data_IF_911933678426
#
_entry.id   IF_911933678426
#
_cell.length_a   1.000
_cell.length_b   1.000
_cell.length_c   1.000
_cell.angle_alpha   90.00
_cell.angle_beta   90.00
_cell.angle_gamma   90.00
#
_symmetry.space_group_name_H-M   'P 1'
#
loop_
_entity.id
_entity.type
_entity.pdbx_description
1 polymer ?
#
# COMPACT_ATOMS: atom_id res chain seq x y z
N UNK A 1 -20.54 21.36 12.16
CA UNK A 1 -21.28 19.47 12.09
C UNK A 1 -22.07 19.24 10.76
N UNK A 2 -20.78 18.70 9.47
CA UNK A 2 -21.27 18.11 8.69
C UNK A 2 -20.73 16.22 8.93
N UNK A 3 -21.28 15.46 9.89
CA UNK A 3 -21.40 14.11 10.28
C UNK A 3 -21.55 13.75 8.97
N UNK A 4 -20.99 12.88 8.50
CA UNK A 4 -20.65 11.97 7.39
C UNK A 4 -21.26 10.91 7.71
N UNK A 5 -22.39 10.67 7.60
CA UNK A 5 -23.71 9.82 8.06
C UNK A 5 -23.26 8.23 7.09
N UNK A 6 -22.71 7.20 7.85
CA UNK A 6 -22.68 5.53 7.49
C UNK A 6 -23.69 5.81 5.89
N UNK A 7 -24.88 6.42 6.03
CA UNK A 7 -26.17 6.54 4.51
C UNK A 7 -24.99 7.33 3.23
N UNK A 8 -24.60 8.28 3.93
CA UNK A 8 -23.68 9.12 2.49
C UNK A 8 -22.42 8.10 1.65
N UNK A 9 -22.01 6.96 2.59
CA UNK A 9 -20.96 6.40 1.69
C UNK A 9 -21.87 5.00 1.28
N UNK A 10 -21.88 4.92 -0.17
CA UNK A 10 -21.65 3.97 -0.81
C UNK A 10 -21.97 2.38 -0.29
N UNK A 11 -22.53 1.39 -0.70
CA UNK A 11 -22.74 0.14 -0.13
C UNK A 11 -21.56 -0.83 -0.16
N UNK A 12 -20.44 -0.39 -1.46
CA UNK A 12 -19.34 -1.16 -1.16
C UNK A 12 -18.02 -0.21 -0.81
N UNK A 13 -17.83 1.21 -0.12
CA UNK A 13 -17.11 1.84 0.66
C UNK A 13 -16.63 1.20 1.57
N UNK A 14 -15.06 0.52 1.89
CA UNK A 14 -14.14 -0.37 2.75
C UNK A 14 -14.55 0.77 4.00
N UNK A 15 -14.87 1.99 4.32
CA UNK A 15 -15.10 3.06 5.32
C UNK A 15 -16.20 2.26 5.98
N UNK A 16 -17.31 2.10 5.24
CA UNK A 16 -18.54 1.82 5.30
C UNK A 16 -18.10 0.50 6.59
N UNK A 17 -17.63 -0.43 5.78
CA UNK A 17 -17.43 -1.86 6.22
C UNK A 17 -16.94 -1.91 7.79
N UNK A 18 -15.97 -0.88 7.69
CA UNK A 18 -15.01 -0.59 9.46
C UNK A 18 -15.81 0.43 9.93
N UNK A 19 -16.60 0.66 9.65
CA UNK A 19 -17.39 1.78 10.75
C UNK A 19 -18.57 0.82 11.12
N UNK A 20 -19.47 0.12 10.37
CA UNK A 20 -20.30 -1.12 10.64
C UNK A 20 -20.24 -2.13 10.94
N UNK A 21 -18.56 -2.42 11.36
CA UNK A 21 -17.88 -3.17 12.43
C UNK A 21 -17.50 -2.77 13.64
N UNK A 22 -17.25 -1.52 13.36
CA UNK A 22 -16.48 -0.84 14.76
C UNK A 22 -17.79 -0.40 15.52
N UNK A 23 -19.00 -0.14 15.09
CA UNK A 23 -20.22 0.63 15.49
C UNK A 23 -21.82 0.27 15.37
N UNK A 24 -21.45 -0.96 14.61
CA UNK A 24 -22.86 -1.76 14.03
C UNK A 24 -23.08 -2.93 14.47
N UNK A 25 -23.57 -3.48 15.35
CA UNK A 25 -23.67 -4.55 15.88
C UNK A 25 -23.85 -5.60 14.68
N UNK A 26 -23.52 -7.32 14.59
CA UNK A 26 -23.39 -7.71 14.49
C UNK A 26 -24.09 -8.32 12.75
N UNK A 27 -23.88 -7.75 11.63
CA UNK A 27 -24.22 -8.53 10.09
C UNK A 27 -23.31 -8.66 9.61
N UNK A 28 -23.67 -10.08 8.83
CA UNK A 28 -22.76 -11.39 8.50
C UNK A 28 -22.28 -10.73 7.34
N UNK A 29 -20.34 -10.69 7.20
CA UNK A 29 -19.59 -9.91 6.27
C UNK A 29 -19.69 -11.08 5.04
N UNK A 30 -19.65 -10.41 3.39
CA UNK A 30 -18.95 -10.94 2.91
C UNK A 30 -17.70 -10.20 2.67
N UNK A 31 -16.55 -10.97 2.80
CA UNK A 31 -15.10 -10.28 2.94
C UNK A 31 -15.17 -10.50 1.30
N UNK A 32 -14.95 -9.43 0.50
CA UNK A 32 -14.55 -9.15 -0.61
C UNK A 32 -13.64 -8.27 -0.69
N UNK A 33 -12.18 -8.69 -0.86
CA UNK A 33 -11.26 -7.52 -1.45
C UNK A 33 -11.30 -6.14 -2.00
N UNK A 34 -10.98 -5.12 -1.01
CA UNK A 34 -11.37 -3.89 -1.50
C UNK A 34 -11.03 -3.88 -3.14
N UNK A 35 -10.37 -4.73 -3.74
CA UNK A 35 -9.25 -3.78 -5.05
C UNK A 35 -8.46 -2.59 -4.87
N UNK A 36 -8.52 -2.16 -3.52
CA UNK A 36 -8.17 -0.54 -3.37
C UNK A 36 -6.70 -0.99 -2.80
N UNK A 37 -5.55 -0.67 -3.91
CA UNK A 37 -4.30 -0.90 -3.25
C UNK A 37 -3.95 -0.37 -2.33
N UNK A 38 -2.90 -0.70 -1.26
CA UNK A 38 -2.46 -0.20 -0.42
C UNK A 38 -0.76 0.39 -0.66
N UNK A 39 -0.59 0.04 -1.72
CA UNK A 39 1.04 0.41 -2.11
C UNK A 39 0.93 1.52 -2.47
N UNK A 40 1.68 2.58 -3.13
CA UNK A 40 1.40 3.30 -4.38
C UNK A 40 2.82 3.02 -4.95
N UNK A 41 2.81 2.48 -6.20
CA UNK A 41 4.19 3.13 -6.99
C UNK A 41 4.95 3.71 -6.90
N UNK A 42 6.19 3.20 -7.13
CA UNK A 42 7.11 4.21 -7.16
C UNK A 42 7.66 4.77 -8.41
N UNK A 43 7.55 4.24 -9.03
CA UNK A 43 7.35 4.41 -10.55
C UNK A 43 6.76 3.61 -12.10
N UNK A 44 6.38 4.56 -12.83
CA UNK A 44 5.79 3.53 -13.53
C UNK A 44 6.26 4.33 -15.01
N UNK A 45 6.18 3.69 -16.00
CA UNK A 45 6.80 3.79 -17.47
C UNK A 45 5.73 3.31 -18.56
N UNK A 46 5.50 3.96 -19.38
CA UNK A 46 4.40 3.62 -20.59
C UNK A 46 5.18 3.52 -21.85
N UNK A 47 5.66 2.96 -23.14
CA UNK A 47 6.13 3.14 -23.98
C UNK A 47 4.86 2.57 -25.24
N UNK A 48 5.14 3.43 -26.38
CA UNK A 48 4.08 2.99 -27.54
C UNK A 48 4.70 4.06 -28.56
N UNK A 49 4.54 3.57 -30.02
CA UNK A 49 5.01 4.21 -30.83
C UNK A 49 6.54 4.51 -30.79
N UNK A 50 7.69 3.61 -30.34
CA UNK A 50 8.98 4.57 -30.29
C UNK A 50 9.13 5.54 -29.00
N UNK A 51 8.06 5.90 -28.09
CA UNK A 51 8.79 6.77 -27.32
C UNK A 51 8.22 5.99 -25.79
N UNK A 52 9.35 6.49 -24.91
CA UNK A 52 9.06 6.11 -23.97
C UNK A 52 8.65 7.25 -22.41
N UNK A 53 7.82 7.18 -21.77
CA UNK A 53 7.43 7.97 -20.47
C UNK A 53 6.82 7.62 -19.62
N UNK A 54 7.80 8.15 -18.56
CA UNK A 54 7.61 7.63 -17.32
C UNK A 54 7.11 8.79 -15.91
N UNK A 55 6.60 8.22 -15.06
CA UNK A 55 6.01 8.85 -13.89
C UNK A 55 7.07 8.28 -12.42
N UNK A 56 7.27 9.49 -11.82
CA UNK A 56 8.16 8.70 -10.64
C UNK A 56 7.78 9.71 -9.36
N UNK A 57 7.38 8.99 -7.96
CA UNK A 57 7.79 9.54 -7.34
C UNK A 57 6.41 11.10 -7.04
N UNK A 58 5.31 11.08 -7.70
CA UNK A 58 4.28 11.68 -7.48
C UNK A 58 3.17 11.07 -7.48
N UNK A 59 2.71 10.89 -6.17
CA UNK A 59 0.97 10.03 -6.02
C UNK A 59 -0.07 10.33 -6.59
N UNK A 60 0.15 11.92 -6.78
CA UNK A 60 -0.84 12.60 -7.83
C UNK A 60 -1.06 11.86 -9.20
N UNK A 61 0.09 11.92 -9.96
CA UNK A 61 0.37 11.60 -11.29
C UNK A 61 0.42 10.33 -11.20
N UNK A 62 0.72 9.53 -10.69
CA UNK A 62 1.41 7.77 -10.48
C UNK A 62 0.38 7.28 -10.69
N UNK A 63 -0.87 7.59 -9.73
CA UNK A 63 -2.09 7.34 -9.29
C UNK A 63 -2.87 7.90 -10.50
N UNK A 64 -3.10 8.76 -11.30
CA UNK A 64 -4.04 8.83 -12.30
C UNK A 64 -3.47 8.06 -13.42
N UNK A 65 -2.00 8.21 -14.05
CA UNK A 65 -0.97 7.16 -14.79
C UNK A 65 -1.09 5.71 -14.76
N UNK A 66 -1.57 4.94 -13.53
CA UNK A 66 -1.56 4.22 -13.10
C UNK A 66 -3.30 3.35 -13.80
N UNK A 67 -4.33 4.85 -13.06
CA UNK A 67 -5.58 4.41 -14.31
C UNK A 67 -5.44 4.37 -15.39
N UNK A 68 -4.57 5.06 -16.10
CA UNK A 68 -4.64 4.88 -17.41
C UNK A 68 -4.06 3.56 -17.85
N UNK A 69 -3.24 2.64 -17.53
CA UNK A 69 -2.51 1.39 -17.87
C UNK A 69 -3.19 0.27 -17.12
N UNK A 70 -4.11 0.74 -16.13
CA UNK A 70 -4.74 -0.53 -15.42
C UNK A 70 -5.36 -1.69 -16.31
N UNK A 71 -6.19 -1.34 -17.42
CA UNK A 71 -6.15 -2.47 -18.47
C UNK A 71 -5.29 -3.24 -18.88
N UNK A 72 -4.34 -2.79 -18.92
CA UNK A 72 -2.84 -3.60 -19.56
C UNK A 72 -2.64 -4.52 -18.82
N UNK A 73 -2.13 -3.81 -17.29
CA UNK A 73 -1.65 -5.30 -16.21
C UNK A 73 -2.72 -6.26 -15.81
N UNK A 74 -4.04 -5.48 -16.07
CA UNK A 74 -5.61 -7.06 -15.71
C UNK A 74 -4.45 -8.14 -16.77
N UNK A 75 -4.99 -7.73 -17.72
CA UNK A 75 -4.50 -8.91 -19.03
C UNK A 75 -3.14 -9.24 -18.34
N UNK A 76 -1.90 -8.58 -18.49
CA UNK A 76 -0.65 -9.17 -18.10
C UNK A 76 -0.75 -10.04 -16.68
N UNK A 77 -1.43 -9.75 -16.26
CA UNK A 77 -1.13 -10.55 -14.83
C UNK A 77 -2.64 -11.30 -14.84
N UNK A 78 -2.91 -11.74 -15.35
CA UNK A 78 -3.80 -12.65 -15.71
C UNK A 78 -3.33 -14.16 -16.67
N UNK A 79 -1.77 -13.90 -16.82
CA UNK A 79 -1.02 -15.39 -18.07
C UNK A 79 -0.85 -16.64 -17.53
N UNK A 80 -0.08 -17.05 -17.94
CA UNK A 80 0.57 -18.28 -17.94
C UNK A 80 1.24 -18.52 -16.50
N UNK A 81 1.54 -19.52 -15.45
CA UNK A 81 2.48 -19.88 -14.75
C UNK A 81 3.66 -19.11 -14.90
N UNK A 82 4.11 -18.91 -13.78
CA UNK A 82 5.60 -18.01 -13.87
C UNK A 82 6.38 -18.92 -14.33
N UNK A 83 7.60 -18.86 -14.72
CA UNK A 83 8.98 -19.52 -15.15
C UNK A 83 10.24 -18.92 -14.76
N UNK A 84 11.15 -19.25 -13.90
CA UNK A 84 12.65 -18.80 -14.26
C UNK A 84 12.89 -18.23 -15.37
N UNK A 85 13.78 -17.29 -15.33
CA UNK A 85 14.24 -16.75 -16.40
C UNK A 85 15.37 -16.10 -16.44
N UNK A 86 15.95 -15.15 -17.36
CA UNK A 86 17.45 -14.31 -17.12
C UNK A 86 17.62 -12.88 -17.80
N UNK A 87 18.58 -12.13 -16.98
CA UNK A 87 18.35 -10.87 -17.64
C UNK A 87 18.46 -10.70 -19.58
N UNK A 88 19.16 -11.72 -20.17
CA UNK A 88 19.73 -11.33 -21.46
C UNK A 88 17.91 -11.78 -22.14
N UNK A 89 17.35 -12.57 -21.53
CA UNK A 89 15.55 -12.40 -21.93
C UNK A 89 15.19 -11.20 -22.11
N UNK A 90 15.03 -10.77 -20.75
CA UNK A 90 14.87 -9.60 -20.49
C UNK A 90 15.27 -8.64 -21.24
N UNK A 91 16.57 -8.05 -21.32
CA UNK A 91 17.36 -7.35 -22.20
C UNK A 91 17.06 -7.18 -23.45
N UNK A 92 16.42 -8.33 -24.25
CA UNK A 92 15.55 -8.49 -24.97
C UNK A 92 14.49 -7.72 -25.32
N UNK A 93 13.68 -8.03 -24.46
CA UNK A 93 12.11 -7.41 -24.95
C UNK A 93 12.47 -5.83 -24.54
N UNK A 94 12.95 -4.82 -23.66
CA UNK A 94 13.70 -3.53 -23.39
C UNK A 94 13.38 -2.74 -24.95
N UNK A 95 13.54 -3.40 -25.71
CA UNK A 95 13.53 -2.64 -27.41
C UNK A 95 11.71 -2.76 -27.99
N UNK A 96 10.80 -3.01 -27.45
CA UNK A 96 9.75 -3.38 -27.64
C UNK A 96 8.90 -2.35 -27.63
N UNK A 97 8.08 -2.14 -29.08
CA UNK A 97 7.08 -0.56 -29.24
C UNK A 97 6.04 -0.62 -28.07
N UNK A 98 5.36 -1.64 -27.61
CA UNK A 98 4.30 -1.57 -26.40
C UNK A 98 4.77 -2.19 -25.42
N UNK A 99 5.21 -1.42 -24.02
CA UNK A 99 5.72 -1.52 -23.23
C UNK A 99 5.65 -1.16 -22.08
N UNK A 100 4.83 -1.53 -20.72
CA UNK A 100 4.90 -0.96 -19.33
C UNK A 100 5.95 -1.59 -18.36
N UNK A 101 6.06 -0.50 -17.47
CA UNK A 101 7.21 -1.02 -16.41
C UNK A 101 6.06 -0.71 -15.16
N UNK A 102 6.24 -1.42 -13.86
CA UNK A 102 6.04 -0.83 -12.85
C UNK A 102 6.62 -1.41 -11.76
N UNK A 103 7.02 -0.26 -10.64
CA UNK A 103 8.08 -0.27 -9.67
C UNK A 103 7.38 0.21 -8.04
N UNK A 104 7.71 -0.66 -7.54
CA UNK A 104 6.72 -0.41 -5.94
C UNK A 104 8.15 0.18 -4.86
N UNK A 105 7.90 0.82 -4.06
CA UNK A 105 9.20 0.87 -2.63
C UNK A 105 9.79 -0.53 -2.15
N UNK A 106 9.37 -1.47 -2.24
CA UNK A 106 9.11 -2.53 -1.23
C UNK A 106 8.24 -3.61 -2.13
N UNK A 107 8.79 -4.91 -1.46
CA UNK A 107 8.60 -6.13 -1.61
C UNK A 107 7.08 -6.90 -1.80
N UNK A 108 6.87 -6.86 -2.20
CA UNK A 108 4.96 -7.14 -2.61
C UNK A 108 4.87 -8.33 -2.57
N UNK A 109 3.69 -9.04 -2.12
CA UNK A 109 3.21 -10.75 -2.83
C UNK A 109 2.51 -10.26 -3.79
N UNK A 110 2.81 -11.22 -4.90
CA UNK A 110 2.45 -11.11 -6.35
C UNK A 110 0.83 -11.18 -6.57
N UNK A 111 0.33 -11.85 -5.52
CA UNK A 111 -0.55 -12.56 -5.64
C UNK A 111 -1.99 -11.52 -5.19
N UNK A 112 -1.19 -10.48 -4.47
CA UNK A 112 -1.81 -9.13 -3.77
C UNK A 112 -1.87 -8.11 -4.75
N UNK A 113 -0.37 -7.98 -5.34
CA UNK A 113 -0.39 -7.03 -6.82
C UNK A 113 -0.96 -7.28 -7.72
N UNK A 114 -1.11 -8.25 -7.97
CA UNK A 114 -2.29 -9.03 -9.19
C UNK A 114 -4.24 -8.47 -8.98
N UNK A 115 -4.32 -8.79 -7.44
CA UNK A 115 -5.61 -9.02 -6.97
C UNK A 115 -5.68 -7.46 -6.87
N UNK A 116 -5.38 -6.14 -6.72
CA UNK A 116 -5.32 -5.07 -6.94
C UNK A 116 -5.44 -4.35 -8.25
N UNK A 117 -4.92 -4.87 -9.17
CA UNK A 117 -4.71 -4.95 -10.74
C UNK A 117 -6.24 -5.82 -11.15
N UNK A 118 -6.52 -6.28 -10.38
CA UNK A 118 -7.84 -7.38 -11.40
C UNK A 118 -6.97 -8.57 -11.72
N UNK A 119 -6.33 -8.66 -12.11
CA UNK A 119 -5.75 -9.85 -12.32
C UNK A 119 -5.73 -11.38 -11.82
N UNK A 120 -5.70 -12.43 -12.32
CA UNK A 120 -5.74 -13.89 -11.64
C UNK A 120 -4.34 -14.59 -11.47
N UNK A 121 -3.08 -14.18 -11.75
CA UNK A 121 -1.83 -14.48 -11.48
C UNK A 121 -1.62 -14.38 -10.04
N UNK A 122 -1.63 -15.99 -9.28
CA UNK A 122 -1.57 -16.03 -7.75
C UNK A 122 -0.43 -16.90 -7.59
N UNK A 123 0.74 -16.50 -7.12
CA UNK A 123 2.32 -17.15 -6.58
C UNK A 123 2.36 -16.52 -5.39
N UNK A 124 1.94 -16.62 -4.22
CA UNK A 124 1.96 -16.13 -2.94
C UNK A 124 3.30 -16.55 -2.34
N UNK A 125 4.31 -17.00 -3.16
CA UNK A 125 5.76 -17.89 -2.50
C UNK A 125 6.46 -16.54 -3.37
N UNK A 126 6.47 -15.94 -4.43
CA UNK A 126 6.74 -15.04 -5.39
C UNK A 126 6.67 -13.44 -4.65
N UNK A 127 7.56 -12.75 -4.16
CA UNK A 127 7.37 -10.92 -4.13
C UNK A 127 7.86 -10.31 -4.81
N UNK A 128 6.83 -8.98 -5.48
CA UNK A 128 7.56 -8.61 -6.53
C UNK A 128 7.70 -7.33 -6.32
N UNK A 129 8.82 -6.32 -6.75
CA UNK A 129 9.64 -5.38 -6.51
C UNK A 129 9.20 -4.73 -7.90
N UNK A 130 9.37 -5.08 -9.15
CA UNK A 130 9.17 -4.78 -10.42
C UNK A 130 8.34 -5.96 -11.63
N UNK A 131 7.36 -5.05 -12.09
CA UNK A 131 6.97 -5.30 -13.20
C UNK A 131 7.05 -4.92 -14.75
N UNK A 132 7.44 -5.49 -15.73
CA UNK A 132 7.64 -5.65 -16.74
C UNK A 132 6.99 -6.20 -17.88
N UNK A 133 6.23 -5.50 -18.73
CA UNK A 133 5.25 -6.06 -19.70
C UNK A 133 5.41 -5.59 -20.99
N UNK A 134 5.76 -6.62 -22.46
CA UNK A 134 6.32 -6.69 -23.86
C UNK A 134 4.69 -7.05 -24.05
N UNK A 135 4.11 -5.64 -25.01
CA UNK A 135 3.35 -6.39 -25.56
C UNK A 135 3.39 -7.31 -26.99
N UNK A 136 4.41 -6.66 -27.09
CA UNK A 136 4.82 -7.14 -28.62
C UNK A 136 5.49 -8.63 -28.51
N UNK A 137 6.06 -9.49 -27.32
CA UNK A 137 5.48 -10.84 -27.25
C UNK A 137 4.98 -11.14 -26.31
N UNK A 138 3.64 -10.39 -25.95
CA UNK A 138 3.03 -11.14 -24.93
C UNK A 138 3.43 -11.41 -23.54
N UNK A 139 4.65 -11.04 -23.06
CA UNK A 139 5.78 -11.70 -22.02
C UNK A 139 5.57 -10.40 -20.83
N UNK A 140 4.90 -10.90 -20.05
CA UNK A 140 5.53 -10.23 -18.26
C UNK A 140 6.73 -11.03 -17.91
N UNK A 141 7.64 -9.87 -17.19
CA UNK A 141 8.87 -10.02 -16.53
C UNK A 141 8.30 -9.65 -14.97
N UNK A 142 8.58 -10.73 -14.22
CA UNK A 142 8.64 -10.30 -12.71
C UNK A 142 9.78 -10.44 -12.24
N UNK A 143 10.64 -9.34 -11.35
CA UNK A 143 11.60 -8.79 -10.84
C UNK A 143 11.29 -9.32 -9.34
N UNK A 144 11.95 -10.10 -8.61
CA UNK A 144 12.09 -10.22 -6.96
C UNK A 144 13.05 -9.43 -6.28
N UNK A 145 12.89 -9.07 -5.05
CA UNK A 145 13.81 -8.23 -4.59
C UNK A 145 15.61 -8.42 -4.51
N UNK A 146 15.56 -10.27 -4.29
CA UNK A 146 16.56 -10.60 -4.33
C UNK A 146 17.69 -10.88 -5.53
N UNK A 147 16.80 -10.54 -6.62
CA UNK A 147 17.05 -9.93 -8.35
C UNK A 147 16.87 -11.48 -8.98
N UNK A 148 15.83 -12.69 -8.71
CA UNK A 148 15.86 -13.17 -9.45
C UNK A 148 14.17 -13.07 -10.18
N UNK A 149 14.54 -13.58 -11.64
CA UNK A 149 13.56 -13.44 -12.73
C UNK A 149 12.71 -14.25 -12.76
N UNK A 150 11.09 -13.94 -13.06
CA UNK A 150 10.14 -14.72 -13.83
C UNK A 150 9.51 -14.32 -14.76
N UNK A 151 9.37 -15.23 -15.60
CA UNK A 151 8.19 -14.55 -16.65
C UNK A 151 6.97 -15.31 -16.68
N UNK A 152 6.33 -15.07 -17.54
CA UNK A 152 4.91 -15.39 -17.81
C UNK A 152 4.60 -15.30 -18.71
N UNK A 153 3.74 -15.55 -19.75
CA UNK A 153 3.03 -15.31 -21.02
C UNK A 153 1.49 -14.55 -20.94
N UNK A 154 1.15 -13.66 -21.50
CA UNK A 154 -0.16 -13.09 -21.21
C UNK A 154 -0.36 -12.49 -22.55
N UNK A 155 -1.53 -12.74 -23.86
CA UNK A 155 -2.16 -11.66 -24.83
C UNK A 155 -3.00 -10.21 -24.16
N UNK A 156 -2.23 -9.00 -24.59
CA UNK A 156 -2.46 -8.06 -24.12
C UNK A 156 -3.44 -7.34 -25.57
N UNK A 157 -4.43 -6.69 -25.33
CA UNK A 157 -4.98 -6.05 -26.17
C UNK A 157 -4.03 -4.72 -26.71
N UNK A 158 -3.45 -4.69 -27.72
CA UNK A 158 -2.43 -3.75 -28.24
C UNK A 158 -2.82 -2.32 -28.58
N UNK A 159 -4.39 -1.97 -28.40
CA UNK A 159 -5.36 -0.95 -28.76
C UNK A 159 -5.25 -0.25 -27.12
N UNK A 160 -5.01 -1.45 -25.70
CA UNK A 160 -5.17 -0.44 -25.17
C UNK A 160 -4.06 0.36 -24.36
N UNK A 161 -2.81 0.14 -25.18
CA UNK A 161 -1.27 0.94 -24.97
C UNK A 161 -1.78 2.38 -25.64
N UNK A 162 -2.61 2.38 -26.83
CA UNK A 162 -2.69 3.36 -28.05
C UNK A 162 -3.66 4.56 -26.97
N UNK A 163 -4.73 4.06 -26.33
CA UNK A 163 -5.51 4.20 -25.43
C UNK A 163 -5.01 4.65 -24.43
N UNK A 164 -4.28 4.30 -23.75
CA UNK A 164 -3.11 4.37 -22.69
C UNK A 164 -2.58 5.71 -22.57
N UNK A 165 -1.91 6.18 -23.62
CA UNK A 165 -0.79 6.81 -24.28
C UNK A 165 -1.93 8.34 -24.13
N UNK A 166 -2.90 8.11 -24.46
CA UNK A 166 -3.53 9.76 -24.50
C UNK A 166 -3.76 10.11 -23.02
N UNK A 167 -3.74 9.34 -22.16
CA UNK A 167 -4.09 9.74 -20.76
C UNK A 167 -3.15 9.54 -19.99
N UNK A 168 -1.93 9.19 -20.10
CA UNK A 168 -0.87 8.97 -19.70
C UNK A 168 0.08 10.14 -19.57
N UNK A 169 0.51 10.82 -18.48
CA UNK A 169 1.17 11.95 -18.61
C UNK A 169 2.28 12.16 -17.79
N UNK A 170 3.56 12.12 -18.75
CA UNK A 170 4.99 11.59 -17.63
C UNK A 170 6.02 12.61 -18.75
N UNK A 171 6.94 12.22 -17.87
CA UNK A 171 8.33 12.82 -18.47
C UNK A 171 8.93 11.57 -19.55
N UNK A 172 9.98 12.08 -20.77
CA UNK A 172 10.64 11.52 -21.42
C UNK A 172 11.43 10.07 -20.69
N UNK A 173 11.66 9.24 -20.89
CA UNK A 173 12.72 8.17 -19.79
C UNK A 173 13.42 7.78 -20.94
N UNK A 174 14.31 6.56 -20.48
CA UNK A 174 14.89 5.25 -21.09
C UNK A 174 15.44 4.34 -20.08
N UNK A 175 15.43 3.14 -20.55
CA UNK A 175 16.00 2.18 -19.82
C UNK A 175 17.29 1.97 -19.61
N UNK A 176 17.74 1.62 -18.76
CA UNK A 176 19.30 1.79 -17.92
C UNK A 176 20.26 0.71 -19.62
N UNK A 177 19.73 -0.47 -19.41
CA UNK A 177 19.98 -1.29 -20.95
C UNK A 177 20.94 -2.00 -20.09
N UNK A 178 21.71 -3.14 -20.71
CA UNK A 178 22.52 -4.24 -20.82
C UNK A 178 24.12 -3.71 -19.87
N UNK A 179 24.57 -2.70 -20.65
CA UNK A 179 25.19 -2.74 -20.34
C UNK A 179 26.42 -1.46 -19.12
N UNK A 180 25.11 -1.92 -17.92
CA UNK A 180 24.97 -0.70 -17.12
C UNK A 180 25.41 -1.67 -15.78
N UNK A 181 26.16 -1.15 -14.43
CA UNK A 181 25.57 -1.58 -13.20
C UNK A 181 24.88 -1.78 -12.62
N UNK A 182 23.31 -1.66 -13.04
CA UNK A 182 22.04 -1.60 -12.39
C UNK A 182 21.66 -2.22 -13.28
N UNK A 183 19.89 -2.97 -12.99
CA UNK A 183 19.31 -3.69 -13.64
C UNK A 183 18.53 -3.28 -14.91
N UNK A 184 18.60 -3.92 -16.09
CA UNK A 184 18.26 -3.61 -17.64
C UNK A 184 17.25 -2.47 -17.22
N UNK A 185 16.18 -2.62 -16.83
CA UNK A 185 14.75 -2.40 -17.07
C UNK A 185 14.78 -0.70 -16.04
N UNK A 186 15.91 -0.41 -15.31
CA UNK A 186 15.98 0.59 -14.55
C UNK A 186 15.73 1.93 -15.27
N UNK A 187 14.70 2.68 -14.80
CA UNK A 187 14.46 3.95 -15.58
C UNK A 187 15.22 5.35 -15.04
N UNK A 188 16.23 5.67 -16.25
CA UNK A 188 16.59 7.02 -16.67
C UNK A 188 15.80 8.36 -17.12
N UNK A 189 15.51 9.13 -16.59
CA UNK A 189 14.40 10.34 -16.43
C UNK A 189 15.68 11.23 -16.91
N UNK A 190 15.20 12.11 -18.29
CA UNK A 190 15.91 12.68 -19.00
C UNK A 190 15.43 13.98 -18.60
N UNK A 191 16.61 14.59 -18.13
CA UNK A 191 16.77 16.43 -18.18
C UNK A 191 16.31 17.11 -16.71
N UNK A 192 15.39 16.06 -15.92
CA UNK A 192 14.82 16.45 -14.76
C UNK A 192 16.25 16.29 -13.48
N UNK A 193 16.74 16.98 -12.91
CA UNK A 193 17.07 16.81 -11.16
C UNK A 193 15.94 16.57 -10.62
N UNK A 194 15.27 15.40 -10.15
CA UNK A 194 14.63 15.34 -9.32
C UNK A 194 15.21 16.64 -8.04
N UNK A 195 13.67 16.94 -7.49
CA UNK A 195 14.62 17.92 -6.52
C UNK A 195 13.48 17.26 -5.26
N UNK A 196 14.18 17.00 -4.53
CA UNK A 196 13.32 16.68 -3.32
C UNK A 196 13.26 17.30 -1.95
N UNK A 197 12.12 18.03 -1.54
CA UNK A 197 12.29 18.84 -0.79
C UNK A 197 12.64 18.47 0.85
N UNK A 198 13.15 19.25 1.26
CA UNK A 198 13.85 19.53 2.58
C UNK A 198 12.24 19.32 3.34
N UNK A 199 12.58 17.94 4.73
CA UNK A 199 11.25 17.79 5.28
C UNK A 199 11.50 18.93 6.66
N UNK A 200 10.70 19.43 7.09
CA UNK A 200 10.87 20.18 8.79
C UNK A 200 10.26 19.34 9.37
N UNK A 201 10.18 18.58 10.93
CA UNK A 201 9.78 18.18 11.64
C UNK A 201 8.64 19.24 12.43
N UNK A 202 7.01 18.91 12.44
CA UNK A 202 6.05 19.95 12.79
C UNK A 202 5.96 19.39 14.49
N UNK A 203 5.45 19.82 14.89
CA UNK A 203 4.93 19.37 16.72
C UNK A 203 3.95 19.25 16.75
N UNK A 204 3.45 17.96 16.59
CA UNK A 204 2.52 17.25 16.98
C UNK A 204 1.92 17.31 18.19
N UNK A 205 0.03 17.43 18.53
CA UNK A 205 -0.23 17.32 19.97
C UNK A 205 -1.87 16.39 19.46
N UNK A 206 -1.58 15.22 19.90
CA UNK A 206 -2.72 14.02 19.65
C UNK A 206 -3.70 14.56 20.88
N UNK A 207 -3.62 15.22 21.60
CA UNK A 207 -4.25 15.53 22.85
C UNK A 207 -5.00 16.85 22.83
N UNK A 208 -4.68 17.55 21.74
CA UNK A 208 -5.29 19.33 21.55
C UNK A 208 -6.35 18.95 21.46
N UNK A 209 -7.40 19.95 22.38
CA UNK A 209 -8.91 20.09 22.09
C UNK A 209 -9.36 20.15 21.01
N UNK A 210 -8.51 21.03 19.68
CA UNK A 210 -8.87 20.81 18.83
C UNK A 210 -9.79 19.98 17.70
N UNK A 211 -8.37 18.49 18.35
CA UNK A 211 -8.78 16.95 18.13
C UNK A 211 -9.76 15.68 18.70
N UNK A 212 -10.86 17.00 19.52
CA UNK A 212 -11.30 15.97 20.33
C UNK A 212 -12.21 15.21 19.55
N UNK A 213 -12.91 14.69 18.12
CA UNK A 213 -13.58 14.34 17.19
C UNK A 213 -12.29 13.15 16.38
N UNK A 214 -10.93 13.41 16.56
CA UNK A 214 -9.83 12.70 15.75
C UNK A 214 -9.11 11.93 17.01
N UNK A 215 -9.24 12.36 18.26
CA UNK A 215 -8.99 11.32 19.08
C UNK A 215 -10.18 9.86 19.55
N UNK A 216 -11.38 10.29 19.10
CA UNK A 216 -12.16 9.07 18.79
C UNK A 216 -12.48 8.20 18.24
N UNK A 217 -12.29 8.85 17.19
CA UNK A 217 -11.95 8.37 15.73
C UNK A 217 -10.49 7.36 16.00
N UNK A 218 -9.50 8.02 16.76
CA UNK A 218 -8.08 6.87 16.12
C UNK A 218 -8.75 5.66 17.63
N UNK A 219 -9.05 6.53 18.40
CA UNK A 219 -9.38 5.20 19.77
C UNK A 219 -10.12 4.05 19.11
N UNK A 220 -11.42 4.80 18.17
CA UNK A 220 -12.46 3.82 17.75
C UNK A 220 -11.70 2.65 16.50
N UNK A 221 -10.38 3.51 15.87
CA UNK A 221 -9.85 2.47 14.88
C UNK A 221 -9.19 1.36 15.47
N UNK A 222 -8.46 1.37 16.54
CA UNK A 222 -8.22 0.33 17.49
C UNK A 222 -9.40 -0.37 18.12
N UNK A 223 -10.44 -0.09 18.40
CA UNK A 223 -12.04 -0.85 18.93
C UNK A 223 -11.74 -0.19 20.35
N UNK A 224 -11.32 1.09 20.72
CA UNK A 224 -11.42 1.79 22.21
C UNK A 224 -12.94 2.58 21.57
N UNK A 225 -13.80 2.34 22.75
CA UNK A 225 -15.02 4.03 23.12
C UNK A 225 -14.10 4.99 23.18
N UNK A 226 -14.57 5.58 22.95
CA UNK A 226 -13.97 6.98 22.95
C UNK A 226 -14.41 7.79 24.53
N UNK A 227 -15.11 6.58 25.52
CA UNK A 227 -15.12 7.04 26.79
C UNK A 227 -14.52 6.20 27.77
N UNK A 228 -13.56 5.12 26.86
CA UNK A 228 -12.68 4.11 27.91
C UNK A 228 -11.76 5.12 28.56
N UNK A 229 -11.84 4.77 30.00
CA UNK A 229 -11.15 5.42 31.05
C UNK A 229 -9.28 5.05 30.58
N UNK A 230 -8.90 6.00 30.51
CA UNK A 230 -7.09 5.67 30.74
C UNK A 230 -5.91 6.50 31.74
N UNK A 231 -5.04 5.92 32.18
CA UNK A 231 -4.16 6.32 32.84
C UNK A 231 -2.95 7.39 32.18
N UNK A 232 -2.27 8.18 33.17
CA UNK A 232 -1.62 8.87 32.39
C UNK A 232 -0.23 8.74 32.61
N UNK A 233 0.98 8.69 31.68
CA UNK A 233 2.27 8.11 32.06
C UNK A 233 3.08 9.52 31.68
N UNK A 234 4.60 9.31 32.24
CA UNK A 234 5.78 10.90 31.60
C UNK A 234 4.75 11.70 31.79
N UNK A 235 4.70 12.42 32.69
CA UNK A 235 4.22 13.67 32.99
C UNK A 235 2.62 14.17 32.09
N UNK A 236 2.04 13.23 31.71
CA UNK A 236 1.13 13.44 30.87
C UNK A 236 1.32 14.11 29.38
N UNK A 237 2.48 13.42 29.04
CA UNK A 237 2.77 13.17 27.70
C UNK A 237 2.25 12.10 26.93
N UNK A 238 1.66 10.96 27.78
CA UNK A 238 1.62 9.66 27.13
C UNK A 238 0.12 9.07 28.03
N UNK A 239 -0.92 8.71 27.17
CA UNK A 239 -2.27 8.36 27.78
C UNK A 239 -1.85 6.70 27.49
N UNK A 240 -2.67 5.94 28.77
CA UNK A 240 -2.86 4.31 28.39
C UNK A 240 -4.47 3.92 28.07
N UNK A 241 -5.06 3.78 27.58
CA UNK A 241 -6.28 2.96 27.37
C UNK A 241 -5.84 1.88 27.46
N UNK A 242 -6.80 0.98 28.02
CA UNK A 242 -7.14 -0.61 28.60
C UNK A 242 -8.56 -0.93 28.60
N UNK A 243 -8.64 -1.66 27.99
CA UNK A 243 -10.07 -2.72 27.96
C UNK A 243 -9.46 -4.11 28.16
N UNK A 244 -10.65 -4.81 28.50
CA UNK A 244 -10.83 -6.30 28.76
C UNK A 244 -9.81 -7.09 28.64
N UNK A 245 -9.11 -7.27 27.48
CA UNK A 245 -8.37 -7.66 25.79
C UNK A 245 -7.19 -6.80 25.68
N UNK A 246 -7.41 -5.53 25.49
CA UNK A 246 -6.83 -4.94 24.98
C UNK A 246 -5.75 -3.70 25.44
N UNK A 247 -4.37 -3.24 25.18
CA UNK A 247 -4.31 -1.90 25.67
C UNK A 247 -3.55 -1.32 24.67
N UNK A 248 -3.93 0.16 24.97
CA UNK A 248 -3.30 0.98 23.56
C UNK A 248 -2.48 2.31 24.04
N UNK A 249 -1.47 2.52 24.05
CA UNK A 249 -0.30 3.67 24.57
C UNK A 249 -0.59 4.50 23.37
N UNK A 250 -0.76 5.72 23.42
CA UNK A 250 -0.81 6.95 22.81
C UNK A 250 0.00 7.82 23.30
N UNK A 251 1.24 7.66 22.89
CA UNK A 251 2.04 9.32 23.12
C UNK A 251 1.63 10.92 22.44
N UNK A 252 1.25 11.60 22.97
CA UNK A 252 1.30 13.41 22.72
C UNK A 252 2.03 13.24 21.47
N UNK A 253 3.08 12.83 20.73
CA UNK A 253 3.67 12.85 19.88
C UNK A 253 3.49 12.46 18.75
N UNK A 254 2.57 11.70 18.62
CA UNK A 254 2.45 10.24 17.62
C UNK A 254 2.70 9.23 17.47
N UNK A 255 3.65 8.88 18.75
CA UNK A 255 3.71 7.17 18.62
C UNK A 255 2.50 6.40 18.98
N UNK A 256 2.20 5.99 18.73
CA UNK A 256 1.39 4.63 19.31
C UNK A 256 1.59 2.93 19.06
N UNK A 257 0.99 2.80 20.36
CA UNK A 257 1.24 0.82 20.78
C UNK A 257 0.10 0.16 20.87
N UNK A 258 -0.15 -0.61 20.30
CA UNK A 258 -1.75 -1.61 20.43
C UNK A 258 -0.67 -2.96 20.64
N UNK A 259 -1.06 -3.25 21.47
CA UNK A 259 -1.50 -4.42 21.73
C UNK A 259 -2.57 -5.44 22.52
N UNK A 260 -3.16 -6.76 22.30
CA UNK A 260 -4.05 -7.61 22.87
C UNK A 260 -3.65 -8.92 23.38
N UNK A 261 -3.70 -9.49 24.59
CA UNK A 261 -3.75 -10.80 25.10
C UNK A 261 -4.92 -11.19 25.05
N UNK A 262 -4.52 -12.64 24.59
CA UNK A 262 -5.64 -13.59 24.52
C UNK A 262 -6.41 -13.69 23.61
N UNK A 263 -7.42 -14.55 23.20
CA UNK A 263 -8.61 -14.60 21.99
C UNK A 263 -9.42 -13.81 21.45
N UNK A 264 -9.55 -12.63 22.33
CA UNK A 264 -10.57 -11.76 22.53
C UNK A 264 -10.49 -9.85 22.09
N UNK A 265 -9.21 -10.17 21.19
CA UNK A 265 -9.08 -8.77 20.41
C UNK A 265 -10.55 -8.00 19.81
N UNK A 266 -10.65 -6.60 19.54
CA UNK A 266 -11.69 -5.86 19.24
C UNK A 266 -11.50 -5.68 17.99
N UNK A 267 -10.17 -6.11 17.18
CA UNK A 267 -9.61 -5.49 16.39
C UNK A 267 -9.99 -6.67 15.36
N UNK A 268 -10.61 -7.45 13.84
CA UNK A 268 -10.33 -8.57 13.33
C UNK A 268 -10.13 -7.92 12.33
N UNK A 269 -9.57 -8.91 11.29
CA UNK A 269 -9.80 -8.04 9.94
C UNK A 269 -10.55 -9.30 9.22
N UNK A 270 -10.53 -10.36 9.35
CA UNK A 270 -12.12 -11.75 9.39
C UNK A 270 -12.23 -12.52 10.57
N UNK A 271 -13.03 -13.18 11.06
CA UNK A 271 -13.51 -14.12 11.64
C UNK A 271 -12.52 -15.57 11.29
N UNK A 272 -11.66 -16.42 12.29
CA UNK A 272 -11.11 -17.51 12.20
C UNK A 272 -11.75 -18.75 11.38
N UNK A 273 -11.19 -19.18 10.34
CA UNK A 273 -11.44 -20.36 9.56
C UNK A 273 -12.47 -19.47 7.92
N UNK A 274 -12.88 -18.38 8.24
CA UNK A 274 -14.02 -17.86 7.27
C UNK A 274 -13.04 -17.62 5.84
N UNK A 275 -11.99 -17.03 6.29
CA UNK A 275 -10.89 -17.00 4.94
C UNK A 275 -9.58 -17.42 5.02
N UNK A 276 -8.88 -17.89 3.82
CA UNK A 276 -7.63 -18.34 3.82
C UNK A 276 -6.74 -17.99 2.64
N UNK A 277 -5.82 -18.28 2.32
CA UNK A 277 -4.28 -17.71 1.54
C UNK A 277 -4.51 -16.30 1.75
N UNK A 278 -4.66 -15.45 0.11
CA UNK A 278 -4.32 -14.21 -0.31
C UNK A 278 -5.58 -13.81 -0.18
N UNK A 279 -6.75 -14.22 -0.02
CA UNK A 279 -7.93 -13.26 0.93
C UNK A 279 -7.83 -13.04 2.18
N UNK A 280 -7.35 -13.63 2.83
CA UNK A 280 -7.02 -13.54 4.16
C UNK A 280 -6.27 -12.23 4.34
N UNK A 281 -4.66 -12.51 3.49
CA UNK A 281 -3.66 -11.27 3.62
C UNK A 281 -4.31 -9.79 3.30
N UNK A 282 -5.14 -10.20 2.53
CA UNK A 282 -6.17 -8.68 1.65
C UNK A 282 -6.93 -8.02 2.61
N UNK A 283 -7.59 -9.12 3.37
CA UNK A 283 -8.17 -8.68 4.19
C UNK A 283 -7.77 -7.99 5.96
N UNK A 284 -6.10 -8.56 5.65
CA UNK A 284 -5.34 -7.80 6.69
C UNK A 284 -4.98 -6.44 6.52
N UNK A 285 -4.55 -6.29 5.37
CA UNK A 285 -3.50 -5.33 4.57
C UNK A 285 -4.90 -4.10 4.86
N UNK A 286 -6.09 -4.18 3.80
CA UNK A 286 -7.21 -3.90 4.09
C UNK A 286 -7.56 -3.21 5.70
N UNK A 287 -7.47 -4.03 6.56
CA UNK A 287 -7.68 -3.53 8.16
C UNK A 287 -6.54 -2.57 8.37
N UNK A 288 -5.42 -2.97 7.72
CA UNK A 288 -4.35 -1.85 8.42
C UNK A 288 -4.05 -0.56 7.84
N UNK A 289 -4.46 -0.62 6.71
CA UNK A 289 -4.97 0.41 6.10
C UNK A 289 -5.55 1.50 6.15
N UNK A 290 -7.19 0.89 6.64
CA UNK A 290 -7.94 1.74 6.93
C UNK A 290 -7.70 2.42 8.53
N UNK A 291 -6.80 1.21 9.52
CA UNK A 291 -6.59 2.36 10.73
C UNK A 291 -5.31 3.50 10.27
N UNK A 292 -4.51 2.91 9.05
CA UNK A 292 -3.61 4.09 9.14
C UNK A 292 -4.00 5.48 8.28
N UNK A 293 -4.99 5.42 6.98
CA UNK A 293 -5.98 6.43 7.00
C UNK A 293 -6.51 7.49 7.92
N UNK A 294 -7.21 6.24 9.25
CA UNK A 294 -7.41 6.78 10.45
C UNK A 294 -6.70 7.85 11.15
N UNK A 295 -5.22 7.36 11.33
CA UNK A 295 -4.79 7.64 12.12
C UNK A 295 -3.82 9.39 11.50
N UNK A 296 -3.44 8.97 9.90
CA UNK A 296 -2.86 10.29 8.86
C UNK A 296 -4.05 11.40 8.75
N UNK A 297 -5.56 11.15 9.48
CA UNK A 297 -6.42 12.09 9.41
C UNK A 297 -6.32 12.90 10.61
N UNK A 298 -6.13 12.01 11.77
CA UNK A 298 -6.18 12.46 13.14
C UNK A 298 -5.04 13.33 13.09
N UNK A 299 -3.91 13.05 12.73
CA UNK A 299 -2.87 13.69 12.94
C UNK A 299 -2.63 14.92 11.49
N UNK A 300 -3.95 15.12 11.01
CA UNK A 300 -3.73 16.37 10.23
C UNK A 300 -2.71 16.73 9.15
N UNK A 301 -1.81 14.95 8.35
CA UNK A 301 -1.08 15.29 8.21
C UNK A 301 -1.20 15.01 6.63
N UNK A 302 -0.13 16.11 5.31
CA UNK A 302 -0.38 15.38 4.11
C UNK A 302 0.63 14.33 3.40
N UNK A 303 0.79 12.81 4.29
CA UNK A 303 1.29 12.29 3.88
C UNK A 303 0.62 10.77 3.98
N UNK A 304 0.85 10.08 3.20
CA UNK A 304 0.38 9.24 2.95
C UNK A 304 0.93 7.50 3.70
N UNK A 305 -0.15 6.38 3.84
CA UNK A 305 0.52 5.20 4.28
C UNK A 305 1.17 4.26 2.68
N UNK A 306 2.29 4.23 2.70
CA UNK A 306 2.23 2.63 1.53
C UNK A 306 2.53 1.45 2.33
N UNK A 307 1.94 0.25 1.57
CA UNK A 307 2.49 -0.67 2.28
C UNK A 307 3.92 -1.10 1.80
N UNK A 308 5.07 -1.61 2.34
CA UNK A 308 6.95 -1.55 1.66
C UNK A 308 6.89 -3.29 2.04
N UNK A 309 6.62 -4.17 3.22
CA UNK A 309 6.46 -5.60 2.72
C UNK A 309 5.70 -5.95 3.59
N UNK A 310 5.42 -7.56 3.25
CA UNK A 310 4.75 -8.40 3.98
C UNK A 310 5.48 -9.64 4.35
N UNK A 311 5.95 -9.95 5.61
CA UNK A 311 6.53 -11.18 6.61
C UNK A 311 5.68 -11.77 7.12
N UNK A 312 5.43 -13.14 6.67
CA UNK A 312 4.97 -14.35 6.90
C UNK A 312 5.56 -15.41 7.41
N UNK A 313 5.11 -16.04 8.56
CA UNK A 313 5.36 -17.04 9.60
C UNK A 313 4.17 -17.95 9.53
N UNK A 314 4.33 -19.37 10.06
CA UNK A 314 3.54 -20.44 10.04
C UNK A 314 2.14 -19.86 10.66
N UNK A 315 2.43 -18.92 11.51
CA UNK A 315 1.42 -18.51 12.17
C UNK A 315 0.65 -16.78 12.44
N UNK A 316 1.55 -16.10 11.81
CA UNK A 316 1.53 -14.63 11.89
C UNK A 316 2.07 -13.65 10.50
N UNK A 317 1.21 -13.10 10.06
CA UNK A 317 1.26 -11.78 9.06
C UNK A 317 2.28 -10.92 9.82
N UNK A 318 2.69 -9.50 9.35
CA UNK A 318 3.44 -8.71 9.43
C UNK A 318 3.42 -7.94 8.50
N UNK A 319 3.25 -6.76 8.38
CA UNK A 319 2.69 -5.41 7.42
C UNK A 319 3.71 -4.52 7.92
N UNK A 320 4.51 -4.09 7.14
CA UNK A 320 5.53 -2.79 7.64
C UNK A 320 4.88 -1.69 6.42
N UNK A 321 4.48 -0.33 6.83
CA UNK A 321 4.40 0.62 6.04
C UNK A 321 5.12 1.87 6.03
N UNK A 322 5.76 1.91 4.89
CA UNK A 322 6.17 3.64 4.59
C UNK A 322 5.44 4.89 4.73
N UNK A 323 5.51 5.98 5.75
CA UNK A 323 5.35 7.09 5.33
C UNK A 323 5.33 8.24 3.89
N UNK A 324 4.84 8.33 2.91
CA UNK A 324 5.30 9.08 1.87
C UNK A 324 5.07 10.62 1.97
N UNK A 325 5.41 11.13 1.68
CA UNK A 325 5.41 12.71 1.37
C UNK A 325 5.53 12.98 -0.27
N UNK A 326 4.58 13.39 -1.10
CA UNK A 326 4.50 13.45 -1.90
C UNK A 326 4.79 12.55 -3.20
N UNK A 327 4.82 10.97 -2.54
CA UNK A 327 4.86 9.86 -3.38
C UNK A 327 6.38 9.61 -2.93
N UNK A 328 7.49 10.15 -1.74
CA UNK A 328 8.89 9.72 -1.65
C UNK A 328 9.01 9.36 -0.30
N UNK A 329 9.46 8.35 0.09
CA UNK A 329 9.37 7.93 1.11
C UNK A 329 10.17 8.78 2.22
N UNK A 330 9.69 8.99 3.42
CA UNK A 330 10.34 9.90 4.66
C UNK A 330 11.64 9.27 4.87
N UNK A 331 13.32 9.84 4.62
CA UNK A 331 14.30 9.26 5.27
C UNK A 331 14.40 9.15 6.30
N UNK A 332 15.03 8.81 7.21
CA UNK A 332 15.79 9.12 8.88
C UNK A 332 14.63 9.09 9.84
N UNK A 333 13.32 8.90 9.53
CA UNK A 333 12.78 8.26 10.89
C UNK A 333 12.88 6.44 10.85
N UNK A 334 12.25 6.02 11.87
CA UNK A 334 12.36 5.00 12.24
C UNK A 334 10.55 4.35 11.38
N UNK A 335 10.98 3.01 10.96
CA UNK A 335 9.49 2.62 10.35
C UNK A 335 8.31 3.38 10.82
N UNK A 336 7.28 3.47 9.89
CA UNK A 336 6.05 4.13 9.65
C UNK A 336 4.98 3.55 10.72
N UNK A 337 4.94 2.51 10.23
CA UNK A 337 3.67 1.42 10.61
C UNK A 337 4.12 0.01 10.76
N UNK A 338 4.02 -0.60 11.73
CA UNK A 338 3.89 -2.22 11.38
C UNK A 338 2.87 -2.90 12.35
N UNK A 339 1.83 -3.52 11.50
CA UNK A 339 0.87 -4.35 12.31
C UNK A 339 1.42 -6.25 12.03
N UNK A 340 1.01 -6.57 13.51
CA UNK A 340 1.45 -7.79 13.55
C UNK A 340 0.05 -8.71 13.51
N UNK A 341 -0.47 -9.60 12.93
CA UNK A 341 -1.87 -10.35 12.75
C UNK A 341 -1.67 -11.73 12.65
N UNK A 342 -2.27 -12.38 13.61
CA UNK A 342 -2.49 -13.83 13.87
C UNK A 342 -3.99 -14.04 13.30
N UNK A 343 -3.60 -15.16 12.30
CA UNK A 343 -5.15 -15.48 12.27
C UNK A 343 -5.62 -14.12 11.23
N UNK A 344 -6.84 -14.01 11.66
CA UNK A 344 -7.86 -12.58 11.22
C UNK A 344 -7.87 -11.47 12.58
N UNK A 345 -6.98 -11.71 13.51
CA UNK A 345 -6.68 -10.94 14.73
C UNK A 345 -5.74 -10.32 14.89
N UNK A 346 -5.69 -8.79 15.26
CA UNK A 346 -4.74 -8.36 15.27
C UNK A 346 -3.83 -8.37 16.70
N UNK A 347 -2.69 -8.82 16.73
CA UNK A 347 -2.34 -8.67 17.95
C UNK A 347 -1.53 -7.61 18.53
N UNK A 348 -0.42 -7.20 17.62
CA UNK A 348 0.04 -5.52 17.60
C UNK A 348 0.43 -4.57 16.79
N UNK A 349 0.69 -3.54 16.89
CA UNK A 349 0.26 -1.92 15.93
C UNK A 349 1.73 -1.38 16.58
N UNK A 350 2.43 -0.81 15.75
CA UNK A 350 2.88 0.06 16.04
C UNK A 350 3.35 0.84 14.71
N UNK A 351 2.59 2.74 15.40
CA UNK A 351 2.51 3.74 14.57
C UNK A 351 3.52 5.14 15.02
N UNK A 352 4.25 5.36 14.04
CA UNK A 352 4.98 6.45 14.54
C UNK A 352 4.73 7.75 13.52
N UNK A 353 3.43 8.24 13.78
CA UNK A 353 2.85 9.58 12.73
C UNK A 353 3.65 10.26 13.27
N UNK A 354 4.05 11.18 12.04
CA UNK A 354 4.57 12.24 12.67
C UNK A 354 4.14 13.35 11.24
N UNK A 355 4.10 14.40 11.64
CA UNK A 355 3.54 15.66 10.82
C UNK A 355 4.61 16.63 9.88
N UNK A 356 5.02 16.90 8.88
CA UNK A 356 6.10 17.48 7.96
C UNK A 356 5.76 18.61 7.53
N UNK A 357 5.98 19.64 7.08
CA UNK A 357 6.59 21.05 6.57
C UNK A 357 7.32 20.73 5.61
N UNK A 358 7.37 21.23 4.21
CA UNK A 358 8.03 21.29 2.98
C UNK A 358 9.28 22.63 3.26
N UNK A 359 10.72 22.65 3.31
CA UNK A 359 10.95 24.50 3.77
C UNK A 359 11.48 24.46 2.24
#
# INVERSE_FOLDING_TARGET
LAGVSAASLGSDNPLRRVYDRLFGGAAGYEIRSSGVSAASPAQLALGASGELVGVQYSTTDVDASLGAVRSIWTQALSGDALMETDEQTLAGELGAERKVLLRYHGALPLSVVSGWMGGTLADDRIKVETLFYSADSGTLFVRTPDGALYLSHAEADRGAFDRALEDFHGTDCAFAGADTNVYPETLLFEGENLTLPVLKNEALDLFAAQSGTGLANLLGAFGFSAYTDFYSEQNDTVRVFVDDASTLRLAKTGLMQYATAGDQSTVTAFESGEVTGSAALDAQIDCARVILDTVLRAGETDTHASLYAVNETEHRTTLVFLQLYSGVPVLGSTDFAAFEFEGGVLRAATVNLQRFAAT
#
